data_IF_792611485000
#
_entry.id   IF_792611485000
#
_cell.length_a   1.000
_cell.length_b   1.000
_cell.length_c   1.000
_cell.angle_alpha   90.00
_cell.angle_beta   90.00
_cell.angle_gamma   90.00
#
_symmetry.space_group_name_H-M   'P 1'
#
loop_
_entity.id
_entity.type
_entity.pdbx_description
1 polymer ?
#
# COMPACT_ATOMS: atom_id res chain seq x y z
N UNK A 1 -18.81 -11.76 6.08
CA UNK A 1 -18.10 -11.08 5.80
C UNK A 1 -18.78 -9.48 5.45
N UNK A 2 -19.99 -9.47 5.04
CA UNK A 2 -20.70 -8.05 4.74
C UNK A 2 -21.46 -8.11 6.59
N UNK A 3 -21.71 -8.92 7.22
CA UNK A 3 -22.42 -8.87 8.65
C UNK A 3 -21.82 -8.22 9.27
N UNK A 4 -20.29 -8.38 9.57
CA UNK A 4 -19.69 -7.79 10.63
C UNK A 4 -18.98 -6.11 10.30
N UNK A 5 -19.37 -5.83 9.13
CA UNK A 5 -19.16 -4.11 8.91
C UNK A 5 -20.26 -3.62 9.25
N UNK A 6 -21.72 -4.52 9.49
CA UNK A 6 -22.96 -3.30 9.32
C UNK A 6 -23.30 -3.09 11.08
N UNK A 7 -22.76 -4.30 11.74
CA UNK A 7 -23.02 -4.17 13.22
C UNK A 7 -22.47 -3.07 14.29
N UNK A 8 -21.34 -2.42 13.95
CA UNK A 8 -20.93 -1.49 14.50
C UNK A 8 -19.73 -0.60 14.28
N UNK A 9 -19.43 -0.81 12.52
CA UNK A 9 -18.48 -0.75 11.64
C UNK A 9 -18.69 1.03 11.22
N UNK A 10 -19.32 1.16 10.62
CA UNK A 10 -19.91 2.03 9.55
C UNK A 10 -19.41 3.62 10.21
N UNK A 11 -20.13 3.60 11.81
CA UNK A 11 -19.66 4.88 12.89
C UNK A 11 -18.33 5.17 13.42
N UNK A 12 -17.92 4.32 13.44
CA UNK A 12 -16.65 4.42 13.81
C UNK A 12 -15.91 4.71 12.81
N UNK A 13 -15.53 3.95 11.61
CA UNK A 13 -14.98 4.83 10.48
C UNK A 13 -15.31 6.02 9.67
N UNK A 14 -16.70 6.40 10.36
CA UNK A 14 -17.37 7.55 9.59
C UNK A 14 -16.37 8.73 10.08
N UNK A 15 -15.27 8.64 11.48
CA UNK A 15 -14.51 9.74 12.38
C UNK A 15 -13.11 10.03 11.15
N UNK A 16 -13.33 8.83 10.18
CA UNK A 16 -11.66 8.82 9.35
C UNK A 16 -11.85 9.15 8.10
N UNK A 17 -13.20 9.89 7.59
CA UNK A 17 -13.42 10.99 6.52
C UNK A 17 -12.54 11.74 6.31
N UNK A 18 -11.27 11.98 7.01
CA UNK A 18 -10.20 13.04 6.58
C UNK A 18 -9.80 12.63 5.57
N UNK A 19 -9.30 13.46 4.59
CA UNK A 19 -8.69 12.80 3.70
C UNK A 19 -7.20 12.24 4.05
N UNK A 20 -7.01 11.17 3.77
CA UNK A 20 -5.30 11.20 3.96
C UNK A 20 -4.28 11.82 2.88
N UNK A 21 -3.43 12.23 3.97
CA UNK A 21 -2.66 13.78 3.32
C UNK A 21 -2.54 13.38 1.89
N UNK A 22 -2.57 13.93 1.11
CA UNK A 22 -2.27 14.47 -0.27
C UNK A 22 -0.63 15.01 -0.69
N UNK A 23 -0.17 13.96 -0.49
CA UNK A 23 1.30 13.45 -0.52
C UNK A 23 1.64 13.25 -1.64
N UNK A 24 2.81 13.54 -2.06
CA UNK A 24 3.84 13.06 -3.59
C UNK A 24 4.57 11.50 -2.99
N UNK A 25 3.39 10.83 -2.80
CA UNK A 25 3.89 9.45 -2.18
C UNK A 25 4.32 8.55 -2.81
N UNK A 26 3.51 9.11 -4.54
CA UNK A 26 3.44 7.88 -5.24
C UNK A 26 4.44 6.61 -5.45
N UNK A 27 5.92 7.46 -5.10
CA UNK A 27 7.47 6.62 -5.24
C UNK A 27 7.02 5.20 -4.66
N UNK A 28 6.43 5.59 -3.63
CA UNK A 28 6.02 4.32 -2.77
C UNK A 28 5.95 2.79 -3.63
N UNK A 29 5.12 2.86 -4.95
CA UNK A 29 4.95 1.72 -5.69
C UNK A 29 6.22 0.91 -5.79
N UNK A 30 7.00 1.39 -5.90
CA UNK A 30 8.38 0.75 -6.27
C UNK A 30 8.67 -0.43 -5.42
N UNK A 31 7.76 -0.27 -4.23
CA UNK A 31 7.81 -1.38 -3.56
C UNK A 31 6.73 -2.75 -4.12
N UNK A 32 6.25 -2.02 -4.56
CA UNK A 32 5.29 -3.32 -5.14
C UNK A 32 5.68 -3.77 -6.55
N UNK A 33 6.92 -3.89 -7.15
CA UNK A 33 7.61 -4.13 -8.23
C UNK A 33 7.62 -6.26 -8.06
N UNK A 34 7.89 -6.61 -9.42
CA UNK A 34 7.59 -8.13 -8.94
C UNK A 34 8.86 -8.85 -8.36
N UNK A 35 8.54 -9.89 -8.38
CA UNK A 35 9.97 -10.90 -7.61
C UNK A 35 11.11 -10.65 -7.61
N UNK A 36 10.94 -10.11 -9.66
CA UNK A 36 12.00 -10.53 -10.09
C UNK A 36 12.67 -9.28 -10.90
N UNK A 37 12.17 -7.58 -10.17
CA UNK A 37 13.01 -6.67 -10.33
C UNK A 37 14.10 -6.47 -10.20
N UNK A 38 15.22 -6.85 -9.68
CA UNK A 38 16.31 -6.90 -9.71
C UNK A 38 16.81 -5.91 -9.04
N UNK A 39 18.81 -5.70 -8.90
CA UNK A 39 18.73 -4.37 -8.15
C UNK A 39 18.83 -3.15 -8.75
N UNK A 40 18.29 -3.00 -10.09
CA UNK A 40 17.85 -1.90 -10.83
C UNK A 40 16.44 -1.51 -11.22
N UNK A 41 15.15 -2.26 -10.37
CA UNK A 41 14.08 -1.87 -10.62
C UNK A 41 13.45 -1.88 -9.16
N UNK A 42 13.88 -2.67 -8.05
CA UNK A 42 13.13 -2.74 -6.66
C UNK A 42 13.00 -1.04 -5.93
N UNK A 43 12.32 -0.80 -4.79
CA UNK A 43 12.62 0.57 -4.13
C UNK A 43 14.10 0.83 -3.59
N UNK A 44 13.89 1.92 -3.31
CA UNK A 44 15.61 2.69 -2.64
C UNK A 44 14.90 3.31 -1.62
N UNK A 45 16.08 3.76 -1.30
CA UNK A 45 15.99 4.47 0.58
C UNK A 45 14.80 5.59 0.55
N UNK A 46 14.96 6.21 -0.35
CA UNK A 46 13.59 6.93 -1.15
C UNK A 46 12.22 6.78 -0.68
N UNK A 47 12.21 5.78 -1.44
CA UNK A 47 10.81 4.99 -2.37
C UNK A 47 10.08 4.42 -0.74
N UNK A 48 11.22 4.13 0.44
CA UNK A 48 11.14 3.52 1.24
C UNK A 48 10.58 4.77 2.35
N UNK A 49 11.22 5.73 2.38
CA UNK A 49 10.92 7.21 3.17
C UNK A 49 8.89 7.21 2.58
N UNK A 50 8.98 7.14 1.56
CA UNK A 50 7.74 7.53 0.96
C UNK A 50 6.96 6.75 1.63
N UNK A 51 6.98 5.49 1.63
CA UNK A 51 6.03 4.20 2.15
C UNK A 51 5.75 4.53 3.65
N UNK A 52 6.92 5.21 4.26
CA UNK A 52 7.18 5.23 5.75
C UNK A 52 6.06 6.95 5.91
N UNK A 53 6.39 8.18 5.23
CA UNK A 53 5.38 8.90 5.03
C UNK A 53 4.02 8.77 4.68
N UNK A 54 3.51 7.94 4.05
CA UNK A 54 2.29 7.48 3.79
C UNK A 54 1.53 6.82 4.67
N UNK A 55 2.27 6.02 5.47
CA UNK A 55 1.59 5.05 6.80
C UNK A 55 1.80 5.97 7.65
N UNK A 56 2.57 7.11 7.87
CA UNK A 56 2.68 7.75 9.08
C UNK A 56 1.86 9.51 9.29
N UNK A 57 1.22 9.76 7.96
CA UNK A 57 0.23 10.45 7.31
C UNK A 57 -1.39 10.33 7.45
N UNK A 58 -1.38 9.25 8.25
CA UNK A 58 -2.90 8.56 8.10
C UNK A 58 -3.09 7.77 9.46
N UNK A 59 -4.57 7.70 10.12
CA UNK A 59 -4.66 6.65 10.98
C UNK A 59 -4.87 5.38 10.59
N UNK A 60 -5.00 4.15 11.67
CA UNK A 60 -5.38 3.14 11.77
C UNK A 60 -6.53 2.93 11.31
N UNK A 61 -7.50 3.94 11.40
CA UNK A 61 -8.99 3.98 10.90
C UNK A 61 -9.43 4.09 9.81
N UNK A 62 -8.48 5.25 9.22
CA UNK A 62 -8.05 5.42 7.54
C UNK A 62 -7.71 4.30 7.05
N UNK A 63 -6.77 3.65 7.57
CA UNK A 63 -6.12 3.13 6.58
C UNK A 63 -7.12 1.85 6.52
N UNK A 64 -7.88 1.46 8.05
CA UNK A 64 -8.64 0.23 7.65
C UNK A 64 -10.45 0.36 7.02
N UNK A 65 -10.37 1.82 6.97
CA UNK A 65 -11.36 2.43 6.00
C UNK A 65 -11.23 1.96 4.49
N UNK A 66 -9.94 2.70 4.29
CA UNK A 66 -9.33 2.26 2.96
C UNK A 66 -9.52 0.88 2.06
N UNK A 67 -9.19 -0.13 3.07
CA UNK A 67 -9.43 -1.43 3.07
C UNK A 67 -10.65 -1.88 2.92
N UNK A 68 -11.26 -1.24 3.35
CA UNK A 68 -12.76 -2.16 3.68
C UNK A 68 -13.67 -1.01 2.29
N UNK A 69 -13.45 0.27 2.03
CA UNK A 69 -14.18 0.69 0.71
C UNK A 69 -13.45 -0.21 -0.32
N UNK A 70 -12.49 -0.27 -0.56
CA UNK A 70 -11.55 -1.06 -1.51
C UNK A 70 -12.01 -2.26 -1.63
N UNK A 71 -12.50 -2.62 -0.63
CA UNK A 71 -13.37 -4.40 -0.79
C UNK A 71 -14.85 -4.05 -1.28
N UNK A 72 -15.08 -3.16 -0.80
CA UNK A 72 -16.61 -2.36 -1.61
C UNK A 72 -17.28 -2.78 -2.63
N UNK A 73 -16.06 -1.82 -2.99
CA UNK A 73 -16.03 -1.50 -4.78
C UNK A 73 -15.64 -2.51 -5.73
N UNK A 74 -15.80 -3.90 -5.27
CA UNK A 74 -15.78 -5.10 -5.97
C UNK A 74 -14.21 -4.99 -6.01
N UNK A 75 -13.14 -5.39 -4.49
CA UNK A 75 -11.87 -5.40 -4.94
C UNK A 75 -11.43 -6.21 -5.80
N UNK A 76 -10.38 -5.47 -6.69
CA UNK A 76 -10.01 -6.39 -8.15
C UNK A 76 -9.15 -7.14 -7.33
N UNK A 77 -9.68 -8.96 -7.76
CA UNK A 77 -8.53 -9.53 -7.44
C UNK A 77 -7.75 -9.73 -8.44
N UNK A 78 -7.65 -8.99 -9.01
CA UNK A 78 -6.57 -9.08 -10.54
C UNK A 78 -5.84 -8.39 -10.34
N UNK A 79 -4.69 -8.63 -9.25
CA UNK A 79 -3.43 -7.52 -8.61
C UNK A 79 -3.21 -6.64 -10.02
N UNK A 80 -2.53 -6.06 -9.96
CA UNK A 80 -1.95 -4.91 -10.97
C UNK A 80 -0.94 -4.03 -10.72
N UNK A 81 0.54 -3.72 -10.91
CA UNK A 81 1.47 -3.24 -10.76
C UNK A 81 1.21 -1.70 -10.66
N UNK A 82 1.98 -1.23 -9.84
CA UNK A 82 1.82 0.44 -9.20
C UNK A 82 1.01 0.93 -9.82
N UNK A 83 1.68 1.03 -11.34
CA UNK A 83 1.63 2.54 -12.19
C UNK A 83 -0.19 1.76 -13.10
N UNK A 84 -0.57 1.15 -12.97
CA UNK A 84 -1.69 0.04 -13.27
C UNK A 84 -2.61 0.28 -12.49
N UNK A 85 -2.47 -0.09 -10.57
CA UNK A 85 -3.34 -0.69 -9.99
C UNK A 85 -4.27 1.00 -9.77
N UNK A 86 -5.93 0.26 -9.74
CA UNK A 86 -6.82 1.48 -8.87
C UNK A 86 -7.76 1.78 -7.58
N UNK A 87 -7.34 0.88 -6.86
CA UNK A 87 -7.15 0.82 -5.82
C UNK A 87 -6.09 -0.41 -4.92
N UNK A 88 -6.02 -0.52 -3.52
CA UNK A 88 -4.96 -0.61 -2.37
C UNK A 88 -4.62 -2.13 -2.75
N UNK A 89 -6.09 -3.19 -2.99
CA UNK A 89 -5.90 -4.84 -2.92
C UNK A 89 -4.88 -4.83 -4.34
N UNK A 90 -5.68 -4.37 -4.96
CA UNK A 90 -4.84 -4.42 -6.76
C UNK A 90 -3.43 -4.32 -6.74
N UNK A 91 -3.20 -3.17 -5.60
CA UNK A 91 -1.61 -3.25 -5.40
C UNK A 91 -0.94 -3.68 -4.70
N UNK A 92 -1.71 -4.00 -3.53
CA UNK A 92 -1.09 -5.34 -2.59
C UNK A 92 -0.81 -6.72 -2.85
N UNK A 93 -2.09 -7.40 -4.00
CA UNK A 93 -1.68 -8.21 -4.62
C UNK A 93 -0.31 -7.99 -5.90
N UNK A 94 -0.14 -7.17 -6.59
CA UNK A 94 0.73 -6.82 -7.92
C UNK A 94 0.41 -7.76 -8.75
N UNK A 95 1.68 -7.97 -9.60
CA UNK A 95 1.67 -8.64 -10.13
C UNK A 95 3.14 -9.13 -10.95
N UNK A 96 3.75 -10.18 -11.44
CA UNK A 96 4.81 -11.00 -11.16
C UNK A 96 5.25 -10.46 -12.94
N UNK A 97 4.46 -10.39 -13.99
CA UNK A 97 4.63 -9.97 -15.13
C UNK A 97 5.93 -8.32 -15.18
N UNK A 98 5.90 -7.70 -14.27
CA UNK A 98 6.60 -6.33 -14.52
C UNK A 98 8.05 -6.50 -13.62
N UNK A 99 8.96 -6.01 -14.60
CA UNK A 99 10.20 -5.72 -13.86
C UNK A 99 10.27 -4.88 -12.99
N UNK A 100 11.18 -3.55 -13.35
CA UNK A 100 11.07 -3.07 -11.90
C UNK A 100 10.23 -2.53 -11.61
N UNK A 101 10.20 -1.77 -10.09
CA UNK A 101 9.00 -1.01 -9.23
C UNK A 101 8.07 0.19 -10.27
N UNK A 102 7.47 0.71 -10.40
CA UNK A 102 6.77 1.67 -10.90
C UNK A 102 5.61 2.76 -9.72
N UNK A 103 5.97 3.69 -10.07
CA UNK A 103 5.36 4.61 -9.28
C UNK A 103 3.80 4.62 -9.14
N UNK A 104 2.94 4.58 -7.86
CA UNK A 104 1.42 4.64 -8.50
C UNK A 104 1.00 5.20 -9.26
N UNK A 105 0.04 5.31 -10.16
CA UNK A 105 -0.87 6.17 -10.88
C UNK A 105 -1.68 6.67 -10.66
N UNK A 106 -2.20 7.71 -11.27
CA UNK A 106 -2.90 8.58 -11.67
C UNK A 106 -4.34 7.65 -11.56
N UNK A 107 -3.95 6.68 -12.30
CA UNK A 107 -5.29 5.29 -12.20
C UNK A 107 -5.67 5.31 -11.23
N UNK A 108 -6.93 5.36 -10.86
CA UNK A 108 -7.93 4.97 -9.57
C UNK A 108 -7.19 6.06 -8.31
N UNK A 109 -6.66 6.97 -9.09
CA UNK A 109 -6.38 7.72 -7.67
C UNK A 109 -5.38 7.28 -6.65
N UNK A 110 -4.02 6.49 -6.65
CA UNK A 110 -3.37 5.98 -5.76
C UNK A 110 -2.19 6.88 -5.26
N UNK A 111 -2.14 7.91 -6.58
CA UNK A 111 -0.86 8.57 -6.59
C UNK A 111 -0.79 9.83 -5.80
N UNK A 112 -2.31 9.76 -4.94
CA UNK A 112 -2.33 10.85 -4.37
C UNK A 112 -3.05 10.69 -3.38
N UNK A 113 -3.20 9.79 -2.37
CA UNK A 113 -4.01 9.09 -1.78
C UNK A 113 -3.06 8.16 -0.67
N UNK A 114 -2.56 9.13 0.30
CA UNK A 114 -1.57 7.99 1.16
C UNK A 114 -2.41 7.35 2.19
N UNK A 115 -3.70 7.10 2.43
CA UNK A 115 -4.61 6.78 3.17
C UNK A 115 -4.48 4.84 1.90
N UNK A 116 -4.70 4.97 0.86
CA UNK A 116 -4.88 3.80 -0.27
C UNK A 116 -3.23 3.44 -0.15
N UNK A 117 -2.64 4.00 -0.07
CA UNK A 117 -1.03 3.82 -0.54
C UNK A 117 -0.52 2.96 1.12
N UNK A 118 -0.99 3.48 2.36
CA UNK A 118 -0.66 2.81 2.98
C UNK A 118 -1.70 1.45 3.81
N UNK A 119 -2.93 1.33 2.96
CA UNK A 119 -3.62 0.57 3.03
C UNK A 119 -3.00 -0.50 2.16
N UNK A 120 -2.53 -0.54 0.84
CA UNK A 120 -1.76 -1.48 -0.08
C UNK A 120 -0.65 -1.84 0.97
N UNK A 121 -0.19 -1.12 1.39
CA UNK A 121 1.32 -1.46 2.21
C UNK A 121 1.08 -2.76 3.26
N UNK A 122 -0.13 -2.20 4.42
CA UNK A 122 -0.60 -2.89 5.10
C UNK A 122 -0.80 -4.31 4.50
N UNK A 123 -1.93 -4.38 3.78
CA UNK A 123 -2.41 -5.22 2.88
C UNK A 123 -1.11 -5.96 2.37
N UNK A 124 -0.12 -5.74 2.01
CA UNK A 124 0.96 -6.38 1.37
C UNK A 124 1.64 -6.75 2.54
N UNK A 125 2.21 -6.23 3.57
CA UNK A 125 2.91 -6.47 5.18
C UNK A 125 2.12 -8.02 5.80
N UNK A 126 0.95 -7.70 5.64
CA UNK A 126 -0.28 -9.25 6.29
C UNK A 126 -0.41 -10.26 5.19
N UNK A 127 -0.24 -9.77 4.07
CA UNK A 127 -0.26 -11.22 2.95
C UNK A 127 0.42 -12.42 3.35
N UNK A 128 0.39 -13.70 2.93
CA UNK A 128 1.37 -14.94 3.20
C UNK A 128 2.85 -14.70 2.29
N UNK A 129 2.15 -14.29 0.83
CA UNK A 129 3.03 -14.53 -0.31
C UNK A 129 4.11 -12.92 -0.28
N UNK A 130 3.32 -12.21 0.61
CA UNK A 130 3.33 -10.46 0.46
C UNK A 130 4.64 -10.30 0.69
N UNK A 131 5.58 -9.59 -0.37
CA UNK A 131 6.96 -9.43 -0.23
C UNK A 131 7.01 -7.71 -1.16
N UNK A 132 7.93 -7.05 -0.58
CA UNK A 132 8.35 -6.11 -0.96
C UNK A 132 9.71 -6.02 -1.48
N UNK A 133 9.50 -5.21 -3.23
CA UNK A 133 10.60 -5.13 -3.87
C UNK A 133 11.72 -3.95 -3.69
N UNK A 134 12.99 -4.25 -3.60
CA UNK A 134 14.30 -3.80 -2.98
C UNK A 134 15.34 -4.14 -3.88
N UNK A 135 15.45 -2.39 -4.21
CA UNK A 135 16.74 -2.33 -5.20
C UNK A 135 18.11 -2.16 -4.20
N UNK A 136 18.72 -3.43 -4.55
CA UNK A 136 19.73 -4.22 -3.76
C UNK A 136 19.80 -4.82 -2.38
N UNK A 137 19.28 -6.08 -2.88
CA UNK A 137 18.72 -7.26 -1.28
C UNK A 137 19.56 -6.65 0.05
N UNK A 138 19.95 -5.15 0.59
CA UNK A 138 20.46 -5.15 1.76
C UNK A 138 19.39 -4.97 2.73
N UNK A 139 19.87 -5.94 4.06
CA UNK A 139 19.58 -6.51 5.06
C UNK A 139 19.27 -4.37 5.94
N UNK A 140 19.50 -3.84 5.47
CA UNK A 140 19.14 -2.58 6.17
C UNK A 140 17.54 -1.98 5.65
N UNK A 141 17.59 -2.03 4.64
CA UNK A 141 16.56 -1.45 3.88
C UNK A 141 15.27 -2.77 4.30
N UNK A 142 15.47 -3.36 4.58
CA UNK A 142 14.63 -4.64 4.51
C UNK A 142 14.24 -4.42 5.84
N UNK A 143 15.07 -4.13 6.85
CA UNK A 143 14.75 -3.48 8.52
C UNK A 143 13.84 -2.70 8.38
N UNK A 144 13.94 -1.29 7.33
CA UNK A 144 13.54 -0.51 7.35
C UNK A 144 12.05 -0.31 7.02
N UNK A 145 11.78 -1.30 6.17
CA UNK A 145 10.22 -1.99 5.65
C UNK A 145 9.56 -1.86 6.85
N UNK A 146 10.62 -3.61 7.14
CA UNK A 146 9.67 -3.67 8.83
C UNK A 146 9.03 -2.93 9.61
N UNK A 147 9.99 -1.62 9.95
CA UNK A 147 9.80 -0.78 10.69
C UNK A 147 8.42 -0.07 10.59
N UNK A 148 8.53 0.05 9.04
CA UNK A 148 7.39 0.82 8.11
C UNK A 148 5.82 -0.09 8.76
N UNK A 149 6.09 -0.69 8.62
CA UNK A 149 4.74 -1.90 9.09
C UNK A 149 4.62 -1.98 10.40
N UNK A 150 5.43 -2.08 11.46
CA UNK A 150 5.25 -2.50 12.52
C UNK A 150 5.39 -1.50 13.36
N UNK A 151 5.81 -0.32 13.25
CA UNK A 151 6.18 0.97 14.44
C UNK A 151 4.85 1.55 14.67
N UNK A 152 3.61 1.23 13.94
CA UNK A 152 1.87 1.20 14.65
C UNK A 152 1.90 -0.06 15.23
N UNK A 153 1.74 0.30 16.89
CA UNK A 153 1.32 -0.43 17.60
C UNK A 153 -0.26 0.07 17.63
N UNK A 154 -0.78 -1.08 16.79
CA UNK A 154 -2.12 -1.49 16.67
C UNK A 154 -2.53 -2.05 17.56
#
# INVERSE_FOLDING_TARGET
>A
MKEIVDAGGKDALKAADGAGGADNNAGAGKLFGGANAGAAGGAGDNDIGKAAAAVNAVSGEQILKAIVDAAAVGGGKDGKAAGAATNPIAAAIGTNAQGGGADFGAAGGMNNSSDKIAAAIVLRGMAKDGKFSLAAHNNARKAKVKSVVHQRRW
#
